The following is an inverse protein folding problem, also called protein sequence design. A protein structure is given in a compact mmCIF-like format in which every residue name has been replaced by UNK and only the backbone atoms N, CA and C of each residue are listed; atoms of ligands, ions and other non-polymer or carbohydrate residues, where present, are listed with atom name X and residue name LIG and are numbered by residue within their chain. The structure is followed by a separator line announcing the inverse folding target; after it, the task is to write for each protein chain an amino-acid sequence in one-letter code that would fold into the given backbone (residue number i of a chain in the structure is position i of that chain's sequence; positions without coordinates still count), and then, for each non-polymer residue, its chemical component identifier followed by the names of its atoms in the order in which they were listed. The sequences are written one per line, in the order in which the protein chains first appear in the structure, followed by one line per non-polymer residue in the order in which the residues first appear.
data_IF_092845151169
#
_entry.id   IF_092845151169
#
_cell.length_a   1.000
_cell.length_b   1.000
_cell.length_c   1.000
_cell.angle_alpha   90.00
_cell.angle_beta   90.00
_cell.angle_gamma   90.00
#
_symmetry.space_group_name_H-M   'P 1'
#
loop_
_entity.id
_entity.type
_entity.pdbx_description
1 polymer ?
#
# COMPACT_ATOMS: atom_id res chain seq x y z
N UNK A 1 -16.50 5.62 27.12
CA UNK A 1 -16.02 5.17 25.99
C UNK A 1 -16.02 5.62 24.89
N UNK A 2 -14.40 5.64 24.28
CA UNK A 2 -13.94 6.74 23.35
C UNK A 2 -13.69 5.60 21.94
N UNK A 3 -14.22 5.84 20.76
CA UNK A 3 -13.81 5.51 19.88
C UNK A 3 -12.58 6.28 19.04
N UNK A 4 -11.25 5.43 18.45
CA UNK A 4 -10.04 6.17 18.02
C UNK A 4 -9.74 5.36 17.11
N UNK A 5 -8.59 5.97 16.05
CA UNK A 5 -7.67 5.60 14.93
C UNK A 5 -6.35 5.04 15.64
N UNK A 6 -5.75 4.18 15.62
CA UNK A 6 -4.33 3.71 16.05
C UNK A 6 -3.40 4.81 14.40
N UNK A 7 -2.42 5.48 15.20
CA UNK A 7 -1.48 6.74 14.79
C UNK A 7 -0.37 5.83 14.81
N UNK A 8 0.17 4.78 15.69
CA UNK A 8 1.83 4.48 16.01
C UNK A 8 1.46 3.30 17.10
N UNK A 9 1.85 2.68 16.94
CA UNK A 9 2.27 1.20 17.58
C UNK A 9 3.81 0.89 18.07
N UNK A 10 4.57 1.17 19.44
CA UNK A 10 5.44 0.37 19.59
C UNK A 10 5.40 -1.35 20.65
N UNK A 11 4.73 -1.62 20.05
CA UNK A 11 4.58 -3.31 20.67
C UNK A 11 3.65 -3.40 21.67
N UNK A 12 3.86 -2.32 23.34
CA UNK A 12 3.46 -2.57 23.99
C UNK A 12 2.21 -1.39 24.63
N UNK A 13 2.56 -0.23 23.62
CA UNK A 13 1.70 0.80 23.70
C UNK A 13 1.31 1.79 22.34
N UNK A 14 0.03 2.35 22.18
CA UNK A 14 -0.45 2.58 20.75
C UNK A 14 -1.24 3.86 21.44
N UNK A 15 -0.55 4.77 20.25
CA UNK A 15 -0.96 6.52 20.02
C UNK A 15 -2.36 5.82 19.47
N UNK A 16 -3.69 6.41 20.13
CA UNK A 16 -5.04 6.28 19.59
C UNK A 16 -5.63 8.04 19.63
N UNK A 17 -5.77 7.99 18.40
CA UNK A 17 -6.42 9.79 17.97
C UNK A 17 -7.44 9.63 17.90
N UNK A 18 -8.65 10.31 18.78
CA UNK A 18 -9.93 10.14 19.40
C UNK A 18 -10.36 11.24 18.49
N UNK A 19 -10.05 12.04 17.83
CA UNK A 19 -10.31 13.19 16.55
C UNK A 19 -10.31 14.37 17.79
N UNK A 20 -10.33 14.55 18.91
CA UNK A 20 -10.86 15.55 20.08
C UNK A 20 -8.35 15.55 20.31
N UNK A 21 -8.29 14.18 20.67
CA UNK A 21 -7.06 14.31 21.28
C UNK A 21 -6.48 12.48 21.38
N UNK A 22 -4.98 12.64 21.69
CA UNK A 22 -4.34 11.25 21.26
C UNK A 22 -4.12 10.83 22.62
N UNK A 23 -4.54 9.57 22.67
CA UNK A 23 -4.55 9.10 24.08
C UNK A 23 -3.29 7.86 23.69
N UNK A 24 -2.42 8.00 24.83
CA UNK A 24 -1.66 6.55 25.07
C UNK A 24 -2.31 5.19 25.63
N UNK A 25 -2.53 4.39 24.91
CA UNK A 25 -3.20 3.50 25.28
C UNK A 25 -2.51 1.93 24.83
N UNK A 26 -3.08 0.92 26.19
CA UNK A 26 -2.24 -0.45 25.73
C UNK A 26 -3.83 -1.50 25.74
N UNK A 27 -3.13 -2.48 25.10
CA UNK A 27 -3.97 -3.88 25.03
C UNK A 27 -3.54 -4.43 26.27
N UNK A 28 -4.58 -5.01 26.93
CA UNK A 28 -4.88 -5.64 27.72
C UNK A 28 -4.44 -7.18 27.74
N UNK A 29 -3.99 -7.78 28.72
CA UNK A 29 -3.13 -8.95 28.16
C UNK A 29 -4.48 -10.46 27.87
N UNK A 30 -5.46 -9.87 28.60
CA UNK A 30 -6.45 -11.06 27.70
C UNK A 30 -6.78 -11.24 26.30
N UNK A 31 -6.47 -10.18 25.43
CA UNK A 31 -6.55 -9.86 24.52
C UNK A 31 -5.65 -10.48 23.24
N UNK A 32 -4.50 -10.86 23.79
CA UNK A 32 -3.42 -11.62 23.44
C UNK A 32 -3.66 -13.15 23.43
N UNK A 33 -4.35 -13.53 23.71
CA UNK A 33 -4.56 -15.35 23.76
C UNK A 33 -5.34 -15.48 22.34
N UNK A 34 -6.36 -14.83 22.12
CA UNK A 34 -7.61 -15.40 21.06
C UNK A 34 -7.36 -15.26 19.42
N UNK A 35 -6.32 -14.35 19.05
CA UNK A 35 -5.51 -14.46 17.53
C UNK A 35 -4.32 -15.04 17.22
N UNK A 36 -4.48 -16.43 17.39
CA UNK A 36 -3.55 -17.51 17.15
C UNK A 36 -2.69 -17.13 15.49
N UNK A 37 -2.90 -16.39 14.55
CA UNK A 37 -2.55 -16.16 13.07
C UNK A 37 -2.45 -15.23 12.56
N UNK A 38 -2.35 -14.06 13.46
CA UNK A 38 -1.87 -13.00 13.35
C UNK A 38 -0.34 -12.26 13.98
N UNK A 39 0.75 -11.67 13.78
CA UNK A 39 1.82 -11.56 14.38
C UNK A 39 1.51 -10.34 15.50
N UNK A 40 0.97 -9.33 15.04
CA UNK A 40 0.29 -8.16 15.55
C UNK A 40 -0.89 -8.03 15.92
N UNK A 41 -1.92 -8.24 17.02
CA UNK A 41 -3.16 -8.03 17.29
C UNK A 41 -3.50 -6.30 16.88
N UNK A 42 -2.98 -5.44 16.81
CA UNK A 42 -3.13 -4.35 16.77
C UNK A 42 -2.32 -3.79 15.99
N UNK A 43 -2.28 -2.96 14.44
CA UNK A 43 -1.97 -1.72 13.87
C UNK A 43 -2.10 -1.09 13.49
N UNK A 44 -1.17 -0.13 12.84
CA UNK A 44 -1.71 1.28 12.59
C UNK A 44 -2.68 1.18 11.41
N UNK A 45 -3.78 2.27 11.93
CA UNK A 45 -5.04 2.37 11.03
C UNK A 45 -5.95 1.79 11.61
N UNK A 46 -6.18 1.06 12.75
CA UNK A 46 -7.10 0.17 13.21
C UNK A 46 -8.19 0.99 14.14
N UNK A 47 -9.24 0.95 13.69
CA UNK A 47 -10.19 1.33 14.63
C UNK A 47 -10.37 0.59 15.83
N UNK A 48 -10.72 1.02 17.31
CA UNK A 48 -10.37 0.64 18.14
C UNK A 48 -11.14 1.67 19.15
N UNK A 49 -12.05 0.42 20.61
CA UNK A 49 -12.72 1.31 21.62
C UNK A 49 -12.11 1.53 22.78
N UNK A 50 -12.02 2.30 23.16
CA UNK A 50 -10.79 2.35 24.65
C UNK A 50 -11.56 3.36 25.38
N UNK A 51 -11.39 2.85 26.89
CA UNK A 51 -11.76 3.51 27.97
C UNK A 51 -10.51 4.13 28.83
N UNK A 52 -10.92 5.42 28.94
CA UNK A 52 -9.64 6.64 29.53
C UNK A 52 -9.75 6.23 31.35
N UNK A 53 -8.55 6.23 31.13
CA UNK A 53 -8.04 6.24 33.09
C UNK A 53 -8.54 7.41 33.51
N UNK A 54 -8.32 7.55 35.07
CA UNK A 54 -7.85 8.72 35.60
C UNK A 54 -6.71 9.41 35.38
N UNK A 55 -5.42 8.57 35.46
CA UNK A 55 -4.13 9.17 34.98
C UNK A 55 -4.28 9.59 33.28
N UNK A 56 -5.02 9.40 32.64
CA UNK A 56 -5.38 10.08 31.05
C UNK A 56 -4.88 9.25 29.89
N UNK A 57 -4.43 7.87 30.20
CA UNK A 57 -3.87 6.88 29.77
C UNK A 57 -4.87 5.85 29.27
N UNK A 58 -5.44 5.16 28.31
CA UNK A 58 -6.34 4.35 27.29
C UNK A 58 -5.91 3.05 27.88
N UNK A 59 -7.17 1.92 28.03
CA UNK A 59 -7.23 0.93 27.58
C UNK A 59 -8.12 0.20 26.61
N UNK A 60 -7.70 0.11 25.75
CA UNK A 60 -8.57 -0.72 24.57
C UNK A 60 -8.92 -2.04 24.82
N UNK A 61 -10.64 -1.85 24.56
CA UNK A 61 -11.58 -2.70 25.08
C UNK A 61 -12.06 -3.45 23.58
N UNK A 62 -12.30 -2.87 22.27
CA UNK A 62 -12.63 -3.77 21.35
C UNK A 62 -11.33 -2.95 20.01
N UNK A 63 -11.72 -4.31 18.97
CA UNK A 63 -10.97 -3.72 18.04
C UNK A 63 -11.72 -3.72 16.56
N UNK A 64 -11.86 -2.97 16.14
CA UNK A 64 -13.07 -3.06 14.96
C UNK A 64 -12.58 -4.14 14.09
N UNK A 65 -13.48 -4.59 12.97
CA UNK A 65 -12.80 -5.44 11.81
C UNK A 65 -12.31 -4.56 10.83
N UNK A 66 -11.25 -4.82 9.96
CA UNK A 66 -10.49 -4.14 8.68
C UNK A 66 -11.62 -4.10 7.63
N UNK A 67 -11.50 -2.72 7.02
CA UNK A 67 -11.70 -2.83 5.64
C UNK A 67 -10.55 -3.62 4.68
N UNK A 68 -9.89 -2.96 4.64
CA UNK A 68 -9.01 -3.36 4.11
C UNK A 68 -7.23 -3.03 4.96
N UNK A 69 -6.14 -4.21 4.04
CA UNK A 69 -4.94 -3.71 5.14
C UNK A 69 -3.58 -4.06 4.00
N UNK A 70 -2.57 -3.98 4.24
CA UNK A 70 -1.15 -4.08 3.20
C UNK A 70 -0.49 -5.05 4.46
N UNK A 71 -0.34 -6.21 4.15
CA UNK A 71 0.91 -7.36 4.48
C UNK A 71 1.89 -6.89 4.06
N UNK A 72 3.44 -7.51 4.97
CA UNK A 72 4.48 -8.31 4.18
C UNK A 72 4.59 -10.05 4.78
N UNK A 73 5.36 -11.14 4.20
CA UNK A 73 5.83 -11.89 4.08
C UNK A 73 6.43 -12.04 5.72
N UNK A 74 5.95 -13.40 6.45
CA UNK A 74 6.43 -12.46 7.90
C UNK A 74 8.14 -13.70 7.70
N UNK A 75 9.23 -12.78 8.13
CA UNK A 75 10.73 -13.14 7.82
C UNK A 75 10.97 -14.33 8.74
N UNK A 76 11.61 -15.22 8.73
CA UNK A 76 11.89 -16.27 9.40
C UNK A 76 11.07 -17.14 9.87
N UNK A 77 11.17 -18.05 9.41
CA UNK A 77 9.99 -19.23 10.09
C UNK A 77 8.35 -18.95 11.07
N UNK A 78 8.68 -17.82 10.99
CA UNK A 78 6.91 -17.67 11.63
C UNK A 78 5.56 -17.74 10.36
N UNK A 79 4.91 -18.81 10.50
CA UNK A 79 3.20 -18.77 10.10
C UNK A 79 2.81 -17.27 10.61
N UNK A 80 1.83 -16.55 9.42
CA UNK A 80 1.24 -15.41 9.84
C UNK A 80 1.67 -14.59 9.04
N UNK A 81 0.95 -13.69 8.37
CA UNK A 81 0.56 -12.07 7.91
C UNK A 81 1.24 -11.61 8.90
N UNK A 82 2.17 -10.47 8.55
CA UNK A 82 2.53 -8.75 9.40
C UNK A 82 2.01 -7.80 8.47
N UNK A 83 0.34 -7.78 9.63
CA UNK A 83 -0.17 -6.82 8.74
C UNK A 83 0.51 -4.88 9.02
N UNK A 84 0.92 -4.51 7.87
CA UNK A 84 1.70 -3.34 8.29
C UNK A 84 0.91 -2.01 8.41
N UNK A 85 -0.41 -1.75 8.12
CA UNK A 85 -1.27 -0.70 8.11
C UNK A 85 -2.91 -1.32 7.44
N UNK A 86 -3.59 -0.83 8.58
CA UNK A 86 -5.42 -1.22 7.93
C UNK A 86 -5.93 0.17 7.59
N UNK A 87 -7.56 -0.50 7.02
CA UNK A 87 -7.92 0.99 6.63
C UNK A 87 -7.28 2.27 6.17
N UNK A 88 -6.80 2.22 4.86
CA UNK A 88 -6.69 2.81 3.86
C UNK A 88 -7.67 3.39 3.25
N UNK A 89 -7.45 4.57 3.02
CA UNK A 89 -8.67 5.29 1.71
C UNK A 89 -7.92 4.76 0.31
N UNK A 90 -6.34 4.62 0.13
CA UNK A 90 -5.55 4.41 -0.71
C UNK A 90 -4.21 4.27 -0.85
N UNK A 91 -3.62 3.61 -1.69
CA UNK A 91 -2.28 3.62 -1.68
C UNK A 91 -1.86 4.05 -2.98
N UNK A 92 -0.78 4.45 -3.41
CA UNK A 92 0.30 4.99 -4.61
C UNK A 92 1.51 4.20 -4.79
N UNK A 93 1.60 3.95 -5.84
CA UNK A 93 2.94 3.15 -6.37
C UNK A 93 3.46 4.51 -6.71
N UNK A 94 4.95 4.95 -6.11
CA UNK A 94 5.66 5.92 -6.76
C UNK A 94 6.60 5.64 -7.31
N UNK A 95 6.59 5.55 -8.80
CA UNK A 95 7.76 5.70 -9.15
C UNK A 95 8.40 6.84 -10.24
N UNK A 96 9.81 6.95 -10.41
CA UNK A 96 10.14 7.94 -11.40
C UNK A 96 10.85 7.38 -12.82
N UNK A 97 10.38 8.12 -13.52
CA UNK A 97 10.94 8.56 -15.39
C UNK A 97 12.00 8.04 -15.57
N UNK A 98 12.90 8.53 -14.47
CA UNK A 98 15.31 7.86 -15.04
C UNK A 98 15.01 8.30 -13.54
N UNK A 99 16.26 7.60 -12.75
CA UNK A 99 16.95 7.70 -11.81
C UNK A 99 16.19 7.62 -10.37
N UNK A 100 15.74 7.12 -10.22
CA UNK A 100 15.73 5.31 -10.89
C UNK A 100 15.07 5.02 -11.77
N UNK A 101 15.34 4.28 -12.83
CA UNK A 101 14.53 3.66 -14.14
C UNK A 101 12.61 3.14 -13.45
N UNK A 102 12.55 3.68 -13.96
CA UNK A 102 10.38 2.86 -14.08
C UNK A 102 11.03 1.75 -14.29
N UNK A 103 9.86 0.75 -13.43
CA UNK A 103 9.95 -0.48 -12.88
C UNK A 103 8.09 -0.74 -13.65
N UNK A 104 7.68 -1.51 -14.46
CA UNK A 104 6.52 -1.78 -14.39
C UNK A 104 6.01 -2.90 -13.59
N UNK A 105 7.23 -3.79 -14.24
CA UNK A 105 6.66 -5.22 -13.17
C UNK A 105 6.71 -4.95 -11.47
N UNK A 106 7.26 -3.99 -11.24
CA UNK A 106 6.88 -3.58 -9.43
C UNK A 106 5.68 -2.39 -9.62
N UNK A 107 5.35 -1.81 -10.46
CA UNK A 107 3.68 -1.07 -10.43
C UNK A 107 2.98 -2.69 -10.72
N UNK A 108 3.01 -3.13 -11.55
CA UNK A 108 1.86 -4.65 -11.70
C UNK A 108 1.80 -5.68 -10.67
N UNK A 109 3.08 -5.82 -9.72
CA UNK A 109 3.07 -6.34 -8.31
C UNK A 109 1.98 -5.57 -7.40
N UNK A 110 2.59 -4.61 -7.24
CA UNK A 110 1.81 -3.60 -6.45
C UNK A 110 0.07 -3.33 -6.77
N UNK A 111 0.43 -3.14 -7.86
CA UNK A 111 -1.29 -2.95 -7.95
C UNK A 111 -1.92 -4.74 -7.54
N UNK A 112 -1.90 -5.41 -7.69
CA UNK A 112 -2.12 -6.78 -8.04
C UNK A 112 -2.28 -7.19 -6.24
N UNK A 113 -1.26 -6.43 -5.42
CA UNK A 113 -1.51 -6.62 -4.12
C UNK A 113 -2.65 -5.91 -3.41
N UNK A 114 -3.22 -4.53 -4.48
CA UNK A 114 -4.13 -3.72 -3.92
C UNK A 114 -5.21 -4.16 -3.90
N UNK A 115 -5.37 -4.94 -5.24
CA UNK A 115 -6.57 -5.75 -5.30
C UNK A 115 -6.72 -6.93 -4.47
N UNK A 116 -5.75 -7.57 -3.94
CA UNK A 116 -6.08 -8.70 -3.08
C UNK A 116 -6.26 -8.90 -1.48
N UNK A 117 -6.25 -7.32 -1.39
CA UNK A 117 -6.51 -6.58 0.06
C UNK A 117 -7.21 -5.22 -0.27
N UNK A 118 -7.94 -5.53 -1.30
CA UNK A 118 -9.28 -4.69 -1.01
C UNK A 118 -8.60 -2.95 -0.74
N UNK A 119 -7.30 -2.18 -1.44
CA UNK A 119 -6.66 -0.92 -1.03
C UNK A 119 -7.24 -0.86 -2.50
N UNK A 120 -7.88 0.61 -2.60
CA UNK A 120 -8.16 1.85 -3.96
C UNK A 120 -6.28 1.97 -4.19
N UNK A 121 -6.26 1.38 -5.57
CA UNK A 121 -4.82 2.05 -5.47
C UNK A 121 -4.77 3.08 -7.29
N UNK A 122 -3.29 3.51 -6.97
CA UNK A 122 -3.31 4.44 -7.79
C UNK A 122 -1.30 4.60 -8.46
N UNK A 123 -1.05 5.47 -9.56
CA UNK A 123 0.01 5.41 -9.79
C UNK A 123 0.56 6.17 -9.92
N UNK A 124 1.66 6.88 -9.43
CA UNK A 124 2.24 8.25 -9.52
C UNK A 124 3.99 7.81 -10.14
N UNK A 125 3.96 8.69 -11.04
CA UNK A 125 5.37 8.69 -12.07
C UNK A 125 6.23 10.77 -11.96
N UNK A 126 7.17 10.07 -10.81
CA UNK A 126 7.63 11.66 -10.62
C UNK A 126 8.46 11.47 -11.39
N UNK A 127 9.22 13.26 -11.02
CA UNK A 127 10.38 13.44 -12.05
C UNK A 127 10.27 13.80 -13.36
N UNK A 128 9.43 14.24 -13.87
CA UNK A 128 8.95 14.31 -15.32
C UNK A 128 9.50 15.26 -15.99
N UNK A 129 10.27 16.26 -15.02
CA UNK A 129 11.69 17.13 -15.07
C UNK A 129 12.75 16.41 -15.91
N UNK A 130 12.65 15.53 -16.14
CA UNK A 130 13.90 14.40 -15.88
C UNK A 130 13.68 13.99 -17.29
N UNK A 131 12.50 13.78 -17.94
CA UNK A 131 11.72 13.06 -18.61
C UNK A 131 12.63 13.78 -20.70
N UNK A 132 12.68 12.68 -21.28
CA UNK A 132 13.51 12.95 -22.78
C UNK A 132 12.19 12.48 -23.63
N UNK A 133 12.61 13.32 -25.06
CA UNK A 133 11.63 13.10 -26.22
C UNK A 133 10.40 11.74 -26.19
N UNK A 134 11.43 10.56 -26.31
CA UNK A 134 10.79 9.29 -26.16
C UNK A 134 10.44 8.58 -24.96
N UNK A 135 10.52 9.53 -23.59
CA UNK A 135 9.81 9.37 -22.41
C UNK A 135 8.35 9.71 -22.43
N UNK A 136 7.84 10.65 -23.44
CA UNK A 136 6.55 11.53 -22.79
C UNK A 136 5.57 10.28 -23.69
N UNK A 137 6.47 9.77 -24.75
CA UNK A 137 5.28 9.26 -25.76
C UNK A 137 5.03 8.03 -24.86
N UNK A 138 5.89 7.19 -24.18
CA UNK A 138 5.78 5.77 -23.28
C UNK A 138 5.24 6.23 -22.14
N UNK A 139 4.97 6.96 -21.48
CA UNK A 139 4.24 7.36 -20.36
C UNK A 139 2.30 7.97 -20.83
N UNK A 140 2.53 8.35 -21.97
CA UNK A 140 0.67 8.75 -22.37
C UNK A 140 0.40 7.01 -22.15
N UNK A 141 1.50 6.27 -23.70
CA UNK A 141 0.87 4.66 -23.58
C UNK A 141 0.51 4.17 -22.17
N UNK A 142 1.65 4.31 -21.60
CA UNK A 142 1.55 3.40 -19.97
C UNK A 142 -0.01 4.40 -19.09
N UNK A 143 -0.23 5.21 -19.25
CA UNK A 143 -1.14 6.10 -18.48
C UNK A 143 -2.71 5.39 -19.42
N UNK A 144 -2.86 5.36 -20.85
CA UNK A 144 -3.87 5.16 -21.43
C UNK A 144 -4.33 3.54 -21.36
N UNK A 145 -3.36 2.53 -21.16
CA UNK A 145 -2.99 1.38 -20.51
C UNK A 145 -3.78 0.94 -19.04
N UNK A 146 -3.09 1.41 -18.18
CA UNK A 146 -3.75 1.55 -16.93
C UNK A 146 -4.78 1.96 -16.22
N UNK A 147 -5.34 3.39 -17.31
CA UNK A 147 -6.64 4.09 -17.06
C UNK A 147 -7.57 2.84 -17.46
N UNK A 148 -7.21 2.62 -18.48
CA UNK A 148 -8.15 1.76 -19.31
C UNK A 148 -8.79 0.57 -17.99
N UNK A 149 -7.91 0.02 -17.71
CA UNK A 149 -7.99 -1.45 -16.74
C UNK A 149 -8.49 -0.77 -15.15
N UNK A 150 -9.06 0.77 -15.10
CA UNK A 150 -9.51 1.26 -13.79
C UNK A 150 -8.53 1.91 -12.71
N UNK A 151 -7.59 1.98 -13.29
CA UNK A 151 -6.22 2.40 -12.24
C UNK A 151 -5.76 4.25 -12.59
N UNK A 152 -6.07 5.18 -11.67
CA UNK A 152 -5.92 6.46 -11.71
C UNK A 152 -4.39 6.70 -11.86
N UNK A 153 -3.52 7.31 -13.05
CA UNK A 153 -2.17 7.40 -12.94
C UNK A 153 -2.04 8.81 -13.50
N UNK A 154 -1.09 9.95 -12.30
CA UNK A 154 -0.50 10.58 -12.10
C UNK A 154 0.64 10.93 -12.38
N UNK A 155 1.39 12.11 -13.46
CA UNK A 155 3.07 12.66 -13.55
C UNK A 155 2.65 14.03 -12.89
N UNK A 156 4.28 13.52 -12.05
CA UNK A 156 4.47 15.00 -11.24
C UNK A 156 5.84 15.66 -11.33
N UNK A 157 5.96 16.65 -11.54
CA UNK A 157 7.77 16.94 -10.61
C UNK A 157 7.44 17.98 -9.79
N UNK A 158 8.54 17.60 -8.48
CA UNK A 158 8.58 18.83 -7.57
C UNK A 158 8.32 20.22 -8.15
N UNK A 159 9.23 20.69 -9.52
CA UNK A 159 9.54 21.86 -9.71
C UNK A 159 8.06 22.11 -10.49
N UNK A 160 6.72 21.70 -10.58
CA UNK A 160 5.57 22.03 -10.98
C UNK A 160 4.35 21.97 -10.03
N UNK A 161 4.46 23.21 -9.85
CA UNK A 161 3.39 23.85 -8.97
C UNK A 161 2.07 22.88 -9.09
N UNK A 162 1.61 22.86 -10.47
CA UNK A 162 0.00 22.48 -11.30
C UNK A 162 0.12 20.83 -10.61
N UNK A 163 0.91 19.72 -11.04
CA UNK A 163 1.22 18.71 -10.67
C UNK A 163 1.28 18.66 -9.05
N UNK A 164 1.60 19.39 -8.38
CA UNK A 164 1.68 18.91 -7.21
C UNK A 164 0.23 19.77 -6.36
N UNK A 165 -0.16 20.61 -6.46
CA UNK A 165 -1.69 21.07 -6.59
C UNK A 165 -2.80 19.79 -6.76
N UNK A 166 -2.28 19.37 -7.64
CA UNK A 166 -2.99 18.15 -8.33
C UNK A 166 -3.23 16.81 -7.04
N UNK A 167 -2.22 16.71 -6.82
CA UNK A 167 -1.71 15.20 -5.86
C UNK A 167 -2.38 15.91 -4.22
N UNK A 168 -2.04 17.13 -4.12
CA UNK A 168 -2.96 18.05 -2.55
C UNK A 168 -4.08 17.73 -2.99
N UNK A 169 -4.21 17.86 -3.79
CA UNK A 169 -6.40 17.36 -3.70
C UNK A 169 -6.35 16.12 -3.43
N UNK A 170 -6.21 15.23 -4.08
CA UNK A 170 -6.11 13.67 -3.98
C UNK A 170 -5.85 13.61 -2.57
N UNK A 171 -4.61 13.65 -2.09
CA UNK A 171 -4.56 13.46 -0.82
C UNK A 171 -5.56 13.93 0.80
N UNK A 172 -6.25 15.13 0.30
CA UNK A 172 -6.60 15.52 1.68
C UNK A 172 -7.85 15.05 1.71
N UNK A 173 -7.81 14.87 3.20
CA UNK A 173 -8.62 14.11 3.99
C UNK A 173 -8.64 12.34 3.79
N UNK A 174 -7.30 12.04 3.08
CA UNK A 174 -7.24 11.04 2.81
C UNK A 174 -6.72 9.83 3.60
N UNK A 175 -6.39 8.64 4.10
CA UNK A 175 -5.23 7.78 4.57
C UNK A 175 -4.57 7.06 3.60
N UNK A 176 -3.39 7.81 3.28
CA UNK A 176 -2.49 7.68 1.71
C UNK A 176 -1.39 6.83 2.15
N UNK A 177 -1.36 5.32 1.54
CA UNK A 177 0.75 5.18 1.58
C UNK A 177 1.34 5.06 0.12
N UNK A 178 2.29 5.80 0.30
CA UNK A 178 3.33 5.66 -0.60
C UNK A 178 4.49 4.55 -0.58
N UNK A 179 4.35 3.66 -1.97
CA UNK A 179 4.84 2.49 -2.16
C UNK A 179 5.71 3.18 -2.93
N UNK A 180 7.34 2.33 -3.18
CA UNK A 180 7.95 2.70 -4.14
C UNK A 180 9.83 2.52 -3.81
N UNK A 181 10.27 2.34 -4.77
CA UNK A 181 11.85 2.35 -4.72
C UNK A 181 12.29 3.03 -3.64
N UNK A 182 13.75 3.17 -3.00
CA UNK A 182 14.86 4.20 -3.08
C UNK A 182 14.77 4.96 -4.12
N UNK A 183 14.77 6.36 -3.65
CA UNK A 183 15.42 7.56 -4.76
C UNK A 183 14.34 7.81 -5.63
N UNK A 184 13.22 7.24 -5.66
CA UNK A 184 11.92 7.73 -6.33
C UNK A 184 11.65 9.21 -6.31
N UNK A 185 11.47 9.60 -5.10
CA UNK A 185 11.31 10.92 -4.61
C UNK A 185 9.84 10.69 -4.27
N UNK A 186 9.39 9.92 -2.89
CA UNK A 186 8.71 9.96 -2.04
C UNK A 186 8.60 11.10 -0.95
N UNK A 187 9.62 10.90 -0.19
CA UNK A 187 9.86 11.67 0.58
C UNK A 187 9.69 13.18 0.01
N UNK A 188 10.66 13.28 -1.07
CA UNK A 188 10.25 15.08 -1.55
C UNK A 188 8.65 15.48 -1.92
N UNK A 189 8.02 14.46 -2.70
CA UNK A 189 6.53 15.27 -2.96
C UNK A 189 6.16 14.72 -1.43
N UNK A 190 6.06 14.17 -0.30
CA UNK A 190 5.72 14.50 0.42
C UNK A 190 6.05 16.04 1.42
N UNK A 191 7.56 16.44 1.28
CA UNK A 191 7.78 17.56 2.01
C UNK A 191 7.22 18.46 1.17
N UNK A 192 6.95 19.00 -0.36
CA UNK A 192 6.42 19.91 -0.79
C UNK A 192 4.63 20.04 -0.59
N UNK A 193 4.20 19.03 -0.60
CA UNK A 193 2.78 18.57 0.22
C UNK A 193 2.29 19.43 1.19
N UNK A 194 3.03 18.88 2.43
CA UNK A 194 3.54 19.16 3.85
C UNK A 194 4.92 19.48 3.87
N UNK A 195 5.74 21.02 4.04
CA UNK A 195 6.82 21.51 4.75
C UNK A 195 7.35 21.08 5.62
N UNK A 196 6.14 20.64 6.75
CA UNK A 196 6.79 20.02 7.92
C UNK A 196 6.73 18.21 8.27
N UNK A 197 6.53 17.75 6.97
CA UNK A 197 6.80 16.28 6.83
C UNK A 197 7.91 16.11 7.70
N UNK A 198 9.00 16.50 6.77
CA UNK A 198 10.45 15.74 7.49
C UNK A 198 10.93 16.37 9.05
N UNK A 199 10.55 17.47 9.47
CA UNK A 199 9.82 17.92 10.98
C UNK A 199 9.52 16.78 11.59
N UNK A 200 8.04 16.42 11.33
CA UNK A 200 7.38 15.59 11.91
C UNK A 200 7.78 13.63 11.97
N UNK A 201 8.56 13.85 10.85
CA UNK A 201 9.51 12.58 10.46
C UNK A 201 10.72 12.58 11.85
N UNK A 202 11.23 13.58 11.94
CA UNK A 202 12.14 13.74 12.91
C UNK A 202 12.36 13.85 14.14
N UNK A 203 11.04 14.20 14.50
CA UNK A 203 10.62 14.22 16.24
C UNK A 203 10.48 12.77 16.39
N UNK A 204 9.56 12.03 15.81
CA UNK A 204 9.01 10.84 16.25
C UNK A 204 10.45 9.89 16.07
N UNK A 205 11.49 9.71 15.82
CA UNK A 205 12.39 9.36 15.23
C UNK A 205 13.22 9.29 16.82
N UNK A 206 13.68 10.86 16.75
CA UNK A 206 14.21 11.14 18.09
C UNK A 206 14.00 10.46 19.45
N UNK A 207 12.54 10.58 19.62
CA UNK A 207 12.13 10.08 20.94
C UNK A 207 12.30 8.11 20.88
N UNK A 208 12.48 7.69 19.95
CA UNK A 208 12.68 5.89 20.01
C UNK A 208 14.35 5.87 20.04
N UNK A 209 15.20 7.16 20.22
CA UNK A 209 16.52 6.84 20.19
C UNK A 209 17.30 6.38 21.88
N UNK A 210 16.76 4.61 22.28
CA UNK A 210 17.17 4.14 23.18
C UNK A 210 17.25 3.17 22.81
N UNK A 211 18.61 2.29 22.22
CA UNK A 211 18.70 1.13 21.62
C UNK A 211 19.01 0.82 20.12
N UNK A 212 20.19 0.36 19.93
CA UNK A 212 21.19 0.23 18.77
C UNK A 212 19.91 -1.48 18.03
N UNK A 213 18.94 -1.20 17.71
CA UNK A 213 17.69 -2.03 17.01
C UNK A 213 17.03 -0.93 16.31
N UNK A 214 16.86 -1.22 14.84
CA UNK A 214 16.21 -0.15 13.59
C UNK A 214 15.00 -0.92 13.94
N UNK A 215 14.31 -0.85 14.89
CA UNK A 215 12.62 -1.21 15.11
C UNK A 215 11.83 -0.21 14.28
N UNK A 216 11.76 -0.51 12.93
CA UNK A 216 10.83 1.04 11.97
C UNK A 216 9.73 0.36 12.74
N UNK A 217 8.72 1.05 13.47
CA UNK A 217 7.20 0.78 13.66
C UNK A 217 6.60 1.28 12.56
N UNK A 218 5.64 0.98 12.10
CA UNK A 218 4.70 1.66 11.30
C UNK A 218 3.91 2.92 12.29
N UNK A 219 3.68 3.97 11.15
CA UNK A 219 3.07 4.89 12.01
C UNK A 219 2.11 5.94 10.97
N UNK A 220 1.05 6.71 11.41
CA UNK A 220 0.16 7.95 10.50
C UNK A 220 0.45 8.91 10.95
N UNK A 221 1.44 10.07 9.92
CA UNK A 221 1.76 11.02 9.71
C UNK A 221 0.83 12.08 9.47
N UNK A 222 0.22 12.97 10.00
CA UNK A 222 -1.14 13.60 10.33
C UNK A 222 0.22 14.95 8.85
N UNK A 223 -1.07 15.34 7.77
CA UNK A 223 -0.85 16.28 6.59
C UNK A 223 -1.33 17.47 6.96
N UNK A 224 -0.99 19.21 6.93
CA UNK A 224 -1.58 20.08 6.94
C UNK A 224 -2.73 19.91 6.25
N UNK A 225 -2.86 19.30 4.85
CA UNK A 225 -4.16 19.53 3.99
C UNK A 225 -4.97 18.76 4.68
N UNK A 226 -4.75 17.83 5.85
CA UNK A 226 -6.19 17.08 6.56
C UNK A 226 -5.15 15.76 5.71
N UNK A 227 -6.24 14.48 6.37
CA UNK A 227 -5.67 13.08 6.19
C UNK A 227 -4.45 12.93 7.21
N UNK A 228 -3.87 11.31 6.17
CA UNK A 228 -2.65 11.01 6.80
C UNK A 228 -1.77 10.10 6.01
N UNK A 229 -0.76 10.49 6.30
CA UNK A 229 0.34 9.11 5.00
C UNK A 229 1.10 8.19 6.11
N UNK A 230 0.69 7.40 6.05
CA UNK A 230 1.54 5.85 6.24
C UNK A 230 3.15 5.62 6.14
N UNK A 231 3.63 6.15 7.02
CA UNK A 231 5.17 5.62 7.08
C UNK A 231 5.42 4.48 7.52
N UNK A 232 5.78 3.53 6.78
CA UNK A 232 5.59 1.98 7.17
C UNK A 232 7.49 1.38 6.41
N UNK A 233 8.11 1.47 7.37
CA UNK A 233 9.33 0.98 7.10
C UNK A 233 9.00 -0.62 6.58
N UNK A 234 9.34 -1.42 5.58
CA UNK A 234 9.13 -2.42 4.81
C UNK A 234 8.56 -2.55 4.16
N UNK A 235 7.19 -1.80 3.62
CA UNK A 235 6.50 -1.42 2.40
C UNK A 235 7.38 -1.29 1.45
N UNK A 236 8.63 -1.90 1.70
CA UNK A 236 9.53 -1.69 0.44
C UNK A 236 9.36 -3.75 0.03
N UNK A 237 9.36 -4.47 0.73
CA UNK A 237 8.59 -6.02 0.61
C UNK A 237 7.52 -6.62 0.59
N UNK A 238 6.67 -5.42 -0.01
CA UNK A 238 5.00 -6.20 -0.04
C UNK A 238 5.54 -7.48 -0.98
N UNK A 239 4.47 -8.26 -0.58
CA UNK A 239 4.13 -9.53 -1.38
C UNK A 239 3.42 -10.36 -1.85
N UNK A 240 2.70 -10.99 -2.81
CA UNK A 240 1.91 -11.86 -2.76
C UNK A 240 1.91 -13.10 -1.45
N UNK A 241 0.95 -12.72 -0.71
CA UNK A 241 0.92 -13.71 0.25
C UNK A 241 -0.32 -14.64 0.54
N UNK A 242 -0.01 -15.45 0.57
CA UNK A 242 -1.74 -16.58 0.76
C UNK A 242 -2.24 -16.41 -0.38
N UNK A 243 -1.57 -16.63 -1.89
CA UNK A 243 -2.31 -16.03 -3.26
C UNK A 243 -2.39 -17.41 -3.76
N UNK A 244 -3.19 -18.44 -3.92
CA UNK A 244 -3.13 -19.52 -4.77
C UNK A 244 -2.94 -19.22 -6.20
N UNK A 245 -1.88 -20.36 -6.99
CA UNK A 245 -1.73 -19.95 -8.43
C UNK A 245 -3.06 -19.73 -9.52
N UNK A 246 -4.25 -20.41 -9.32
CA UNK A 246 -5.50 -20.35 -9.84
C UNK A 246 -6.06 -18.89 -9.37
N UNK A 247 -5.73 -18.67 -8.36
CA UNK A 247 -6.61 -17.03 -8.13
C UNK A 247 -6.17 -15.81 -8.17
N UNK A 248 -4.60 -15.88 -8.95
CA UNK A 248 -3.64 -14.80 -9.33
C UNK A 248 -4.94 -13.86 -10.23
N UNK A 249 -4.44 -14.43 -11.18
CA UNK A 249 -5.61 -14.31 -12.57
C UNK A 249 -7.00 -13.23 -12.28
N UNK A 250 -7.52 -13.21 -10.47
CA UNK A 250 -8.75 -12.37 -9.97
C UNK A 250 -7.89 -11.17 -9.36
N UNK A 251 -6.94 -10.87 -9.67
CA UNK A 251 -6.45 -9.35 -9.33
C UNK A 251 -5.61 -8.86 -10.42
N UNK A 252 -6.00 -8.99 -11.71
CA UNK A 252 -5.60 -8.53 -12.72
C UNK A 252 -7.31 -8.25 -13.66
N UNK A 253 -8.13 -6.63 -12.98
CA UNK A 253 -9.00 -6.37 -13.58
C UNK A 253 -9.31 -6.95 -14.87
N UNK A 254 -8.51 -6.82 -15.83
CA UNK A 254 -8.54 -6.82 -17.28
C UNK A 254 -8.59 -8.85 -17.66
N UNK A 255 -8.25 -8.97 -17.03
CA UNK A 255 -8.35 -10.97 -16.66
C UNK A 255 -10.25 -11.46 -16.24
N UNK A 256 -10.42 -10.96 -15.79
CA UNK A 256 -11.95 -10.93 -14.84
C UNK A 256 -12.88 -11.75 -15.50
N UNK A 257 -12.94 -11.21 -16.87
CA UNK A 257 -14.41 -11.35 -17.62
C UNK A 257 -13.93 -11.98 -18.96
N UNK A 258 -12.73 -11.90 -19.97
CA UNK A 258 -12.09 -13.44 -20.57
C UNK A 258 -12.35 -14.66 -19.42
N UNK A 259 -11.73 -14.37 -18.19
CA UNK A 259 -11.58 -16.07 -17.39
C UNK A 259 -12.68 -16.79 -17.34
N UNK A 260 -13.88 -15.94 -17.77
CA UNK A 260 -15.54 -16.85 -17.35
C UNK A 260 -15.55 -17.73 -19.01
N UNK A 261 -14.74 -17.38 -20.04
CA UNK A 261 -14.66 -18.04 -20.86
C UNK A 261 -13.65 -19.22 -20.88
N UNK A 262 -12.99 -19.24 -19.93
CA UNK A 262 -12.24 -20.64 -19.61
C UNK A 262 -12.85 -21.72 -19.22
N UNK A 263 -12.20 -22.91 -20.19
CA UNK A 263 -12.94 -24.44 -20.04
C UNK A 263 -12.43 -25.07 -18.51
N UNK A 264 -11.57 -24.68 -17.91
CA UNK A 264 -11.49 -25.36 -16.54
C UNK A 264 -11.34 -23.91 -15.54
N UNK A 265 -12.17 -24.46 -14.49
CA UNK A 265 -12.35 -23.71 -12.81
C UNK A 265 -10.83 -23.04 -12.71
N UNK A 266 -9.80 -23.89 -12.78
CA UNK A 266 -8.34 -23.67 -12.61
C UNK A 266 -7.54 -23.28 -13.60
N UNK A 267 -7.98 -22.66 -14.42
CA UNK A 267 -6.83 -22.55 -15.31
C UNK A 267 -6.39 -21.58 -15.20
N UNK A 268 -4.60 -21.80 -15.06
CA UNK A 268 -3.75 -20.86 -15.17
C UNK A 268 -3.11 -20.12 -15.95
N UNK A 269 -3.98 -19.71 -17.31
CA UNK A 269 -3.87 -18.83 -18.60
C UNK A 269 -2.57 -19.15 -18.95
N UNK A 270 -1.68 -20.14 -18.87
CA UNK A 270 -0.94 -19.99 -19.72
C UNK A 270 -0.36 -21.15 -20.98
N UNK A 271 -0.31 -22.16 -20.87
CA UNK A 271 -0.76 -22.77 -22.25
C UNK A 271 -2.11 -23.83 -22.11
N UNK A 272 -3.08 -23.57 -21.19
CA UNK A 272 -4.22 -24.86 -21.27
C UNK A 272 -5.68 -24.84 -22.53
N UNK A 273 -5.92 -25.54 -23.09
CA UNK A 273 -6.87 -25.36 -24.49
C UNK A 273 -7.96 -25.02 -24.02
N UNK A 274 -8.64 -23.86 -24.70
CA UNK A 274 -9.66 -23.32 -24.60
C UNK A 274 -9.68 -22.13 -23.38
N UNK A 275 -8.69 -21.45 -23.16
CA UNK A 275 -8.57 -20.38 -22.45
C UNK A 275 -8.79 -18.73 -23.09
N UNK A 276 -9.48 -18.77 -22.28
CA UNK A 276 -10.62 -17.30 -22.78
C UNK A 276 -9.43 -15.88 -22.32
N UNK A 277 -8.81 -16.02 -21.42
CA UNK A 277 -7.36 -15.25 -20.75
C UNK A 277 -6.44 -14.83 -22.09
N UNK A 278 -6.25 -16.45 -22.58
CA UNK A 278 -4.97 -16.43 -23.70
C UNK A 278 -6.01 -15.59 -24.94
N UNK A 279 -6.85 -16.35 -25.03
CA UNK A 279 -7.41 -15.64 -26.05
C UNK A 279 -7.71 -13.80 -26.49
N UNK A 280 -8.26 -13.83 -25.41
CA UNK A 280 -7.88 -12.26 -25.18
C UNK A 280 -7.05 -10.90 -25.44
N UNK A 281 -6.30 -11.90 -24.85
CA UNK A 281 -4.67 -11.76 -24.88
C UNK A 281 -3.54 -11.93 -26.56
N UNK A 282 -4.19 -12.66 -27.41
CA UNK A 282 -4.13 -12.75 -28.56
C UNK A 282 -4.77 -11.55 -29.59
N UNK A 283 -5.82 -11.73 -29.48
CA UNK A 283 -7.31 -10.70 -29.66
C UNK A 283 -6.52 -9.05 -29.27
N UNK A 284 -5.36 -8.87 -28.45
CA UNK A 284 -4.83 -7.57 -28.32
C UNK A 284 -5.76 -6.56 -27.08
N UNK A 285 -6.75 -7.77 -26.62
CA UNK A 285 -7.56 -6.96 -25.48
C UNK A 285 -6.69 -7.04 -23.69
N UNK A 286 -5.62 -7.79 -24.31
CA UNK A 286 -4.84 -7.74 -22.35
C UNK A 286 -3.41 -6.92 -22.82
N UNK A 287 -3.09 -5.62 -22.12
CA UNK A 287 -1.69 -5.78 -22.63
C UNK A 287 -0.59 -6.39 -22.49
N UNK A 288 0.53 -6.51 -23.56
CA UNK A 288 1.45 -7.68 -23.36
C UNK A 288 2.61 -7.07 -22.07
N UNK A 289 2.52 -6.42 -21.50
CA UNK A 289 3.20 -6.06 -20.40
C UNK A 289 2.60 -6.21 -19.30
N UNK A 290 1.42 -6.49 -18.84
CA UNK A 290 0.62 -6.86 -18.15
C UNK A 290 0.68 -8.05 -17.98
N UNK A 291 0.04 -8.78 -19.45
CA UNK A 291 0.20 -10.56 -18.89
C UNK A 291 1.77 -10.82 -18.91
N UNK A 292 3.13 -10.13 -19.29
CA UNK A 292 4.10 -10.87 -19.11
C UNK A 292 3.91 -10.25 -17.61
N UNK A 293 3.68 -9.99 -17.14
CA UNK A 293 3.86 -10.00 -15.68
C UNK A 293 2.96 -10.74 -14.70
N UNK A 294 1.90 -11.01 -14.79
CA UNK A 294 1.19 -12.03 -14.77
C UNK A 294 1.84 -13.53 -14.41
N UNK A 295 2.66 -13.54 -15.76
CA UNK A 295 3.29 -15.09 -15.97
C UNK A 295 4.53 -14.96 -14.98
N UNK A 296 5.10 -14.07 -14.64
CA UNK A 296 6.37 -13.72 -13.73
C UNK A 296 5.82 -13.75 -12.45
N UNK A 297 4.96 -13.05 -12.08
CA UNK A 297 4.55 -13.37 -10.70
C UNK A 297 4.15 -14.71 -10.41
N UNK A 298 3.01 -15.47 -11.67
CA UNK A 298 2.72 -16.90 -11.39
C UNK A 298 3.81 -17.81 -10.69
N UNK A 299 4.77 -17.55 -11.90
CA UNK A 299 6.24 -18.42 -12.14
C UNK A 299 6.63 -18.15 -9.95
N UNK A 300 7.06 -16.65 -9.56
CA UNK A 300 7.56 -16.76 -8.26
C UNK A 300 6.62 -16.97 -7.08
N UNK A 301 5.13 -17.62 -7.34
CA UNK A 301 4.76 -18.51 -6.41
C UNK A 301 5.14 -19.57 -6.10
N UNK A 302 5.37 -20.28 -7.58
CA UNK A 302 6.21 -22.06 -7.14
C UNK A 302 7.24 -22.13 -6.20
N UNK A 303 7.91 -21.25 -5.90
CA UNK A 303 9.00 -21.34 -5.73
C UNK A 303 9.11 -20.71 -4.14
#
# INVERSE_FOLDING_TARGET
MEKGRVLESTGSWYKVDTGEKIINSRLPGKFRLDKKEVTNPITVGDIVDLEVNDDGSGNILTIHDRENYITRQATHGKRGEHILVSNLDQAFVVQSIRKPKLNEGFINRFLVTCEAYDVSAGIIINKMDLAKKGDHDFVEDMIEVYKSIGYPVYTCSIEDEESIEQLKSIFKDKISAFIGPSGVGKTSILNVIDPDYNLKVGEVSSSSNKGKHTTTFARLIPLEIGGFVADTPGIREFGLVNIEDWELSLYFPEMIEPREACKFNTCTHIHEPGCGVIAAFENGEIDPNRYHSYINMLESLED
#
